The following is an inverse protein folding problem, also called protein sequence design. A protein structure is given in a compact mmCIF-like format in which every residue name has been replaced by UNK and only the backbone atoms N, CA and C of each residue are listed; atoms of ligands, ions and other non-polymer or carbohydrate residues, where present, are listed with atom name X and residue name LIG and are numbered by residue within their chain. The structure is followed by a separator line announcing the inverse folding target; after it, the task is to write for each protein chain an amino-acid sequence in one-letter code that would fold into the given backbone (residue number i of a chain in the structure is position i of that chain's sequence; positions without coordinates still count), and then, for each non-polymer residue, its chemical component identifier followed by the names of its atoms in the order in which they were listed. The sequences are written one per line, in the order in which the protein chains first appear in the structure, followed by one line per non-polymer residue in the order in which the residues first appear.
data_IF_704862719198
#
_entry.id   IF_704862719198
#
_cell.length_a   1.000
_cell.length_b   1.000
_cell.length_c   1.000
_cell.angle_alpha   90.00
_cell.angle_beta   90.00
_cell.angle_gamma   90.00
#
_symmetry.space_group_name_H-M   'P 1'
#
loop_
_entity.id
_entity.type
_entity.pdbx_description
1 polymer ?
#
# COMPACT_ATOMS: atom_id res chain seq x y z
N UNK A 1 -27.62 1.63 7.48
CA UNK A 1 -26.14 1.60 6.90
C UNK A 1 -26.39 -0.06 7.53
N UNK A 2 -25.64 -0.96 6.84
CA UNK A 2 -25.76 -2.03 7.42
C UNK A 2 -24.76 -2.26 7.94
N UNK A 3 -23.65 -1.41 8.25
CA UNK A 3 -21.93 -1.28 8.91
C UNK A 3 -22.33 -0.80 10.17
N UNK A 4 -22.39 1.02 10.23
CA UNK A 4 -22.85 1.71 11.40
C UNK A 4 -23.85 1.80 12.15
N UNK A 5 -25.25 0.83 11.49
CA UNK A 5 -26.49 0.37 12.03
C UNK A 5 -27.42 1.46 11.81
N UNK A 6 -26.85 2.95 11.56
CA UNK A 6 -27.40 4.23 11.84
C UNK A 6 -28.85 4.45 10.49
N UNK A 7 -29.79 5.14 10.87
CA UNK A 7 -30.64 5.45 10.08
C UNK A 7 -30.21 6.31 9.32
N UNK A 8 -30.19 6.76 8.16
CA UNK A 8 -29.54 7.72 6.99
C UNK A 8 -30.18 8.18 6.06
N UNK A 9 -29.85 9.23 5.53
CA UNK A 9 -30.78 9.70 4.55
C UNK A 9 -30.21 9.09 3.05
N UNK A 10 -30.73 9.16 2.47
CA UNK A 10 -30.32 8.63 1.06
C UNK A 10 -29.12 9.25 0.00
N UNK A 11 -29.21 10.39 0.65
CA UNK A 11 -28.01 11.23 0.39
C UNK A 11 -26.49 10.65 1.05
N UNK A 12 -26.81 9.85 2.09
CA UNK A 12 -25.72 8.99 2.11
C UNK A 12 -24.78 8.08 1.94
N UNK A 13 -25.25 7.41 0.77
CA UNK A 13 -25.21 6.32 0.48
C UNK A 13 -24.81 6.40 -1.20
N UNK A 14 -23.97 5.91 -1.22
CA UNK A 14 -23.57 5.99 -3.25
C UNK A 14 -24.83 6.05 -3.51
N UNK A 15 -24.72 6.85 -5.10
CA UNK A 15 -25.82 6.63 -6.10
C UNK A 15 -25.95 5.67 -6.99
N UNK A 16 -25.09 4.59 -6.86
CA UNK A 16 -24.68 3.63 -7.42
C UNK A 16 -23.78 2.56 -6.93
N UNK A 17 -23.50 1.39 -7.16
CA UNK A 17 -23.44 0.45 -6.66
C UNK A 17 -21.68 0.37 -6.65
N UNK A 18 -21.25 -0.35 -5.29
CA UNK A 18 -19.80 0.26 -5.51
C UNK A 18 -18.62 -0.07 -6.18
N UNK A 19 -18.98 -1.31 -7.45
CA UNK A 19 -18.83 -1.39 -8.75
C UNK A 19 -19.31 -2.03 -9.69
N UNK A 20 -19.03 -1.68 -10.89
CA UNK A 20 -19.78 -2.53 -11.67
C UNK A 20 -20.29 -3.69 -11.88
N UNK A 21 -19.40 -4.41 -11.13
CA UNK A 21 -19.96 -5.84 -10.69
C UNK A 21 -20.82 -6.13 -9.33
N UNK A 22 -21.24 -5.17 -8.98
CA UNK A 22 -22.17 -5.96 -8.02
C UNK A 22 -23.54 -5.51 -8.41
N UNK A 23 -23.64 -6.97 -7.97
CA UNK A 23 -25.57 -7.27 -8.33
C UNK A 23 -26.94 -6.80 -7.30
N UNK A 24 -26.09 -6.00 -5.76
CA UNK A 24 -26.66 -5.64 -5.39
C UNK A 24 -27.16 -4.00 -5.37
N UNK A 25 -28.21 -3.64 -4.33
CA UNK A 25 -28.09 -1.67 -4.04
C UNK A 25 -27.51 -1.60 -3.26
N UNK A 26 -26.94 -0.42 -3.16
CA UNK A 26 -26.08 0.17 -1.71
C UNK A 26 -26.29 0.30 -0.75
N UNK A 27 -25.66 -0.73 0.46
CA UNK A 27 -26.52 -0.76 1.60
C UNK A 27 -25.54 0.17 2.56
N UNK A 28 -24.62 0.16 2.53
CA UNK A 28 -23.29 0.40 3.34
C UNK A 28 -23.08 2.71 2.79
N UNK A 29 -22.95 3.02 3.48
CA UNK A 29 -22.66 4.64 3.75
C UNK A 29 -21.62 5.00 3.16
N UNK A 30 -21.21 6.16 2.35
CA UNK A 30 -20.10 6.64 2.25
C UNK A 30 -18.80 7.01 3.10
N UNK A 31 -19.49 7.04 4.21
CA UNK A 31 -18.77 6.93 5.39
C UNK A 31 -17.86 5.65 5.92
N UNK A 32 -18.55 4.81 6.02
CA UNK A 32 -18.32 3.18 6.49
C UNK A 32 -17.65 2.77 5.39
N UNK A 33 -17.86 3.18 3.79
CA UNK A 33 -16.97 3.10 2.64
C UNK A 33 -15.98 3.67 2.90
N UNK A 34 -15.44 4.81 3.02
CA UNK A 34 -14.15 5.24 2.96
C UNK A 34 -13.68 4.64 4.02
N UNK A 35 -13.93 4.31 5.74
CA UNK A 35 -13.25 3.45 6.32
C UNK A 35 -13.08 2.20 6.60
N UNK A 36 -13.89 1.34 5.29
CA UNK A 36 -13.38 -0.21 4.77
C UNK A 36 -12.40 0.19 3.71
N UNK A 37 -12.35 0.86 2.86
CA UNK A 37 -11.57 0.98 1.79
C UNK A 37 -9.77 1.27 2.38
N UNK A 38 -10.26 1.91 3.74
CA UNK A 38 -8.92 2.71 4.27
C UNK A 38 -8.16 1.33 5.23
N UNK A 39 -9.31 0.71 5.86
CA UNK A 39 -9.02 -0.67 6.64
C UNK A 39 -8.81 -1.96 5.78
N UNK A 40 -9.03 -1.83 4.89
CA UNK A 40 -9.16 -3.01 3.90
C UNK A 40 -7.42 -2.64 3.02
N UNK A 41 -7.09 -0.92 2.88
CA UNK A 41 -5.23 -0.82 2.23
C UNK A 41 -4.63 -1.34 3.35
N UNK A 42 -5.06 -1.20 4.76
CA UNK A 42 -3.71 -1.21 6.00
C UNK A 42 -3.59 -2.88 5.98
N UNK A 43 -4.81 -3.47 5.53
CA UNK A 43 -4.93 -4.94 6.47
C UNK A 43 -4.43 -5.97 4.99
N UNK A 44 -4.80 -5.42 4.01
CA UNK A 44 -4.74 -6.33 3.08
C UNK A 44 -4.00 -5.90 1.71
N UNK A 45 -3.76 -5.01 1.68
CA UNK A 45 -3.14 -3.81 0.28
C UNK A 45 -4.10 -3.45 -0.59
N UNK A 46 -3.10 -2.85 -1.91
CA UNK A 46 -4.07 -1.87 -2.75
C UNK A 46 -4.68 -3.30 -3.61
N UNK A 47 -4.01 -4.34 -3.89
CA UNK A 47 -4.96 -5.01 -5.01
C UNK A 47 -5.80 -6.05 -4.40
N UNK A 48 -6.16 -6.21 -3.26
CA UNK A 48 -7.16 -6.77 -2.40
C UNK A 48 -8.56 -6.28 -1.79
N UNK A 49 -8.78 -5.13 -2.28
CA UNK A 49 -9.67 -4.05 -1.93
C UNK A 49 -10.57 -4.21 -2.46
N UNK A 50 -11.74 -4.94 -1.70
CA UNK A 50 -13.26 -5.19 -2.54
C UNK A 50 -14.43 -4.85 -1.67
N UNK A 51 -15.87 -5.02 -2.17
CA UNK A 51 -17.03 -4.30 -1.88
C UNK A 51 -16.85 -5.14 -0.51
N UNK A 52 -17.68 -4.51 0.99
CA UNK A 52 -17.38 -5.02 2.14
C UNK A 52 -18.84 -5.97 1.97
N UNK A 53 -19.94 -5.84 0.44
CA UNK A 53 -21.12 -7.01 0.88
C UNK A 53 -20.91 -7.60 -0.11
N UNK A 54 -20.33 -8.01 -1.05
CA UNK A 54 -20.42 -9.36 -2.03
C UNK A 54 -18.88 -9.30 -2.35
N UNK A 55 -17.67 -8.80 -1.74
CA UNK A 55 -16.73 -9.44 -2.12
C UNK A 55 -15.67 -9.02 -3.45
N UNK A 56 -16.81 -8.57 -4.49
CA UNK A 56 -16.23 -8.08 -5.66
C UNK A 56 -15.25 -6.94 -5.86
N UNK A 57 -14.19 -7.07 -6.27
CA UNK A 57 -12.89 -6.33 -6.70
C UNK A 57 -13.26 -5.50 -6.71
N UNK A 58 -12.75 -3.78 -6.41
CA UNK A 58 -13.15 -2.51 -6.70
C UNK A 58 -11.56 -2.08 -7.07
N UNK A 59 -12.01 -1.41 -8.69
CA UNK A 59 -11.08 -0.84 -9.20
C UNK A 59 -10.41 0.62 -9.03
N UNK A 60 -9.49 1.06 -9.54
CA UNK A 60 -8.63 2.33 -9.12
C UNK A 60 -10.24 3.27 -9.27
N UNK A 61 -10.83 3.43 -9.99
CA UNK A 61 -11.81 3.95 -10.58
C UNK A 61 -12.86 4.34 -9.28
N UNK A 62 -13.13 2.91 -9.06
CA UNK A 62 -14.28 2.31 -8.09
C UNK A 62 -13.63 3.31 -6.92
N UNK A 63 -12.89 3.39 -6.14
CA UNK A 63 -12.10 3.65 -5.06
C UNK A 63 -11.58 5.20 -5.09
N UNK A 64 -11.38 5.73 -6.50
CA UNK A 64 -11.39 7.15 -6.58
C UNK A 64 -12.72 7.65 -6.09
N UNK A 65 -13.54 7.35 -6.51
CA UNK A 65 -15.38 7.63 -6.66
C UNK A 65 -16.11 8.00 -4.95
N UNK A 66 -15.24 6.64 -4.11
CA UNK A 66 -15.94 6.32 -2.89
C UNK A 66 -15.19 6.44 -1.42
N UNK A 67 -13.68 6.71 -2.03
CA UNK A 67 -13.11 7.00 -1.25
C UNK A 67 -12.63 8.88 -0.77
N UNK A 68 -12.65 9.16 0.44
CA UNK A 68 -12.44 10.46 0.87
C UNK A 68 -10.91 10.93 0.05
N UNK A 69 -10.27 11.87 0.45
CA UNK A 69 -9.42 12.77 -0.56
C UNK A 69 -8.02 12.13 0.12
N UNK A 70 -8.00 11.98 1.51
CA UNK A 70 -6.86 11.40 1.84
C UNK A 70 -6.26 10.17 1.65
N UNK A 71 -7.43 9.36 1.87
CA UNK A 71 -7.57 7.38 1.97
C UNK A 71 -7.18 7.18 0.33
N UNK A 72 -7.67 7.91 -0.73
CA UNK A 72 -7.33 8.17 -2.48
C UNK A 72 -5.90 8.30 -2.76
N UNK A 73 -5.41 8.96 -1.71
CA UNK A 73 -3.97 9.71 -1.66
C UNK A 73 -3.29 8.32 -1.34
N UNK A 74 -3.56 7.63 -0.14
CA UNK A 74 -2.75 6.56 0.34
C UNK A 74 -2.98 5.31 -0.21
N UNK A 75 -3.95 5.07 -0.86
CA UNK A 75 -4.15 3.97 -2.10
C UNK A 75 -3.47 4.04 -3.18
N UNK A 76 -3.07 5.42 -3.72
CA UNK A 76 -2.37 5.59 -5.07
C UNK A 76 -0.71 5.42 -4.53
N UNK A 77 -0.70 5.94 -3.20
CA UNK A 77 1.04 5.78 -3.02
C UNK A 77 1.29 4.61 -2.49
N UNK A 78 -0.05 3.33 -2.11
CA UNK A 78 0.63 1.90 -1.64
C UNK A 78 0.39 1.41 -3.42
N UNK A 79 -0.75 1.54 -4.20
CA UNK A 79 -0.37 0.74 -6.06
C UNK A 79 1.17 1.48 -6.51
N UNK A 80 1.46 2.80 -6.44
CA UNK A 80 2.77 3.03 -7.08
C UNK A 80 3.45 2.20 -6.46
N UNK A 81 3.81 2.08 -4.72
CA UNK A 81 4.56 1.32 -4.20
C UNK A 81 4.93 0.13 -4.83
N UNK A 82 3.60 -0.59 -4.48
CA UNK A 82 3.40 -2.12 -5.30
C UNK A 82 3.74 -2.38 -6.67
N UNK A 83 3.92 -1.25 -7.33
CA UNK A 83 4.30 -1.24 -8.69
C UNK A 83 5.63 -1.22 -8.90
N UNK A 84 6.30 -0.60 -8.40
CA UNK A 84 7.52 -0.14 -8.44
C UNK A 84 8.49 -1.69 -7.69
N UNK A 85 7.76 -1.82 -6.47
CA UNK A 85 8.31 -3.25 -5.56
C UNK A 85 8.14 -4.72 -6.55
N UNK A 86 7.47 -4.35 -7.95
CA UNK A 86 7.48 -5.79 -8.82
C UNK A 86 8.81 -5.74 -9.55
N UNK A 87 9.54 -4.86 -9.76
CA UNK A 87 11.01 -4.79 -9.85
C UNK A 87 11.86 -5.40 -9.33
N UNK A 88 12.52 -6.76 -9.44
CA UNK A 88 13.24 -7.36 -8.45
C UNK A 88 15.00 -6.69 -8.31
N UNK A 89 15.40 -5.44 -9.07
CA UNK A 89 16.03 -4.39 -9.16
C UNK A 89 15.67 -3.06 -8.25
N UNK A 90 14.40 -3.11 -8.03
CA UNK A 90 13.77 -1.72 -7.03
C UNK A 90 14.02 -2.13 -5.43
N UNK A 91 14.39 -0.86 -4.83
CA UNK A 91 14.57 -0.79 -3.82
C UNK A 91 14.06 0.38 -2.92
N UNK A 92 13.15 -0.27 -1.84
CA UNK A 92 12.92 1.51 -0.88
C UNK A 92 13.98 0.95 -0.13
N UNK A 93 14.50 2.69 0.85
CA UNK A 93 15.31 3.19 1.50
C UNK A 93 14.35 2.62 3.14
N UNK A 94 15.79 2.20 3.78
CA UNK A 94 15.03 1.77 4.79
C UNK A 94 15.50 2.32 6.04
N UNK A 95 15.91 4.03 6.03
CA UNK A 95 16.39 5.07 6.56
C UNK A 95 14.97 5.08 7.92
N UNK A 96 15.39 5.02 9.19
CA UNK A 96 14.49 5.41 10.33
C UNK A 96 14.03 6.55 9.93
N UNK A 97 14.75 7.98 8.88
CA UNK A 97 13.66 9.08 8.72
C UNK A 97 12.07 8.53 8.00
N UNK A 98 12.03 9.56 7.68
CA UNK A 98 10.97 9.77 6.79
C UNK A 98 11.39 9.59 5.16
N UNK A 99 12.08 9.36 5.08
CA UNK A 99 12.85 9.31 3.85
C UNK A 99 11.91 8.70 2.71
N UNK A 100 11.32 7.56 2.65
CA UNK A 100 10.50 6.74 1.73
C UNK A 100 10.77 6.90 0.01
N UNK A 101 11.88 7.15 -0.14
CA UNK A 101 12.64 7.37 -1.90
C UNK A 101 12.80 5.84 -1.72
N UNK A 102 12.53 5.80 -3.09
CA UNK A 102 13.13 4.21 -3.54
C UNK A 102 13.72 4.03 -4.83
N UNK A 103 14.88 3.34 -5.06
CA UNK A 103 15.66 3.54 -6.45
C UNK A 103 16.06 2.12 -7.06
N UNK A 104 16.17 2.28 -8.05
CA UNK A 104 17.06 0.91 -8.57
C UNK A 104 18.28 0.67 -7.98
N UNK A 105 18.66 -0.19 -7.95
CA UNK A 105 19.84 -1.14 -7.87
C UNK A 105 19.96 -1.83 -8.57
N UNK A 106 20.91 -1.63 -9.47
CA UNK A 106 21.61 -1.99 -10.60
C UNK A 106 22.19 -3.18 -10.73
N UNK A 107 23.09 -3.28 -10.00
CA UNK A 107 23.70 -4.39 -9.16
C UNK A 107 23.19 -5.40 -8.53
N UNK A 108 21.74 -5.20 -7.89
CA UNK A 108 21.13 -6.50 -7.47
C UNK A 108 21.56 -6.76 -5.99
N UNK A 109 21.03 -8.27 -6.09
CA UNK A 109 22.09 -9.37 -5.26
C UNK A 109 23.17 -9.25 -4.93
N UNK A 110 23.91 -9.04 -5.84
CA UNK A 110 25.62 -9.32 -6.50
C UNK A 110 26.49 -7.99 -5.85
N UNK A 111 25.50 -6.61 -5.70
CA UNK A 111 26.08 -5.60 -4.85
C UNK A 111 25.64 -5.42 -3.43
N UNK A 112 25.87 -6.22 -2.29
CA UNK A 112 25.24 -5.84 -1.02
C UNK A 112 24.51 -4.81 -0.60
N UNK A 113 25.23 -3.40 -0.82
CA UNK A 113 25.64 -2.21 -0.13
C UNK A 113 24.82 -1.58 -1.08
N UNK A 114 23.25 -1.14 -0.77
CA UNK A 114 22.75 0.30 -1.76
C UNK A 114 22.95 1.68 -0.61
N UNK A 115 23.80 2.86 -1.25
CA UNK A 115 23.38 3.54 -1.00
C UNK A 115 21.89 4.44 -1.22
N UNK A 116 21.41 5.10 -0.46
CA UNK A 116 19.85 5.75 -0.85
C UNK A 116 20.43 7.51 -1.64
N UNK A 117 20.05 7.56 -2.74
CA UNK A 117 20.33 8.49 -3.23
C UNK A 117 19.78 9.90 -2.97
N UNK A 118 18.68 9.99 -2.16
CA UNK A 118 18.14 10.87 -1.50
C UNK A 118 19.00 11.55 0.27
N UNK A 119 19.23 10.52 0.64
CA UNK A 119 19.49 10.49 2.17
C UNK A 119 20.66 10.25 2.72
N UNK A 120 21.05 9.75 1.43
CA UNK A 120 22.65 9.01 1.63
C UNK A 120 22.84 7.66 2.74
N UNK A 121 21.61 7.50 3.18
CA UNK A 121 21.58 5.83 4.42
C UNK A 121 22.34 4.86 3.60
N UNK A 122 22.80 3.81 4.30
CA UNK A 122 23.47 2.63 2.90
C UNK A 122 22.92 1.67 4.24
N UNK A 123 22.18 0.52 3.06
CA UNK A 123 21.73 -0.75 3.53
C UNK A 123 21.87 -1.69 3.02
N UNK A 124 21.99 -3.13 3.55
CA UNK A 124 22.22 -4.26 3.58
C UNK A 124 21.22 -4.87 2.54
N UNK A 125 21.10 -4.95 0.84
CA UNK A 125 20.19 -5.76 0.24
C UNK A 125 19.89 -7.56 0.31
N UNK A 126 20.92 -7.57 1.25
CA UNK A 126 20.82 -9.03 1.51
C UNK A 126 19.85 -9.15 2.73
N UNK A 127 20.14 -8.36 4.05
CA UNK A 127 19.40 -8.72 5.19
C UNK A 127 18.10 -7.45 5.56
N UNK A 128 18.25 -6.73 4.37
CA UNK A 128 16.71 -5.51 4.27
C UNK A 128 17.07 -4.60 5.53
N UNK A 129 17.78 -4.40 6.39
CA UNK A 129 18.54 -3.59 7.38
C UNK A 129 19.77 -2.61 6.76
N UNK A 130 19.92 -1.88 7.99
CA UNK A 130 21.23 -0.95 8.22
C UNK A 130 22.28 -1.68 7.23
N UNK A 131 23.12 -0.95 6.70
CA UNK A 131 24.49 -1.76 6.33
C UNK A 131 25.53 -2.22 7.66
N UNK A 132 25.75 -3.44 7.59
CA UNK A 132 26.93 -3.69 8.45
C UNK A 132 28.34 -3.19 8.04
N UNK A 133 28.39 -2.12 8.58
CA UNK A 133 29.73 -1.31 8.56
C UNK A 133 31.14 -2.25 8.44
N UNK A 134 31.95 -2.54 7.88
CA UNK A 134 33.32 -3.56 8.03
C UNK A 134 32.93 -5.43 7.85
N UNK A 135 31.72 -5.77 7.53
CA UNK A 135 31.76 -6.85 7.27
C UNK A 135 31.15 -6.83 6.04
N UNK A 136 31.20 -8.14 5.56
CA UNK A 136 30.97 -8.69 4.21
C UNK A 136 29.38 -9.45 5.11
N UNK A 137 28.59 -9.50 3.72
CA UNK A 137 27.32 -10.43 5.15
C UNK A 137 27.39 -11.82 5.31
N UNK A 138 28.38 -12.69 4.89
CA UNK A 138 28.71 -14.02 5.51
C UNK A 138 29.10 -13.60 6.92
N UNK A 139 30.01 -12.45 7.26
CA UNK A 139 31.03 -12.72 8.37
C UNK A 139 29.74 -11.68 9.26
N UNK A 140 28.35 -11.13 9.05
CA UNK A 140 27.18 -10.64 9.53
C UNK A 140 26.75 -12.20 9.91
N UNK A 141 26.32 -13.03 9.33
CA UNK A 141 25.55 -13.99 9.46
C UNK A 141 26.32 -14.66 10.95
N UNK A 142 27.63 -15.14 10.45
CA UNK A 142 28.37 -15.65 11.62
C UNK A 142 27.92 -14.95 13.32
N UNK A 143 27.94 -13.97 12.85
CA UNK A 143 27.54 -12.79 14.70
C UNK A 143 26.02 -12.79 14.84
N UNK A 144 25.04 -13.10 14.12
CA UNK A 144 24.05 -13.09 14.87
C UNK A 144 23.13 -14.15 14.42
#
# INVERSE_FOLDING_TARGET
CIICTDALPPTSFPPQPPTAHCTHSPQVCTADLDAWIRSSLTTKGPAAIGCPECGNHLTHPDIHRLAAPLTLAAFETAQTRALLSADPNFRWCLSAAACGSGQLHASGRAGPIMTCGACGFKQCVIHERAWHEGLTCREFDERV
#
